data_IF_182989755479
#
_entry.id   IF_182989755479
#
_cell.length_a   1.000
_cell.length_b   1.000
_cell.length_c   1.000
_cell.angle_alpha   90.00
_cell.angle_beta   90.00
_cell.angle_gamma   90.00
#
_symmetry.space_group_name_H-M   'P 1'
#
loop_
_entity.id
_entity.type
_entity.pdbx_description
1 polymer ?
#
# COMPACT_ATOMS: atom_id res chain seq x y z
N UNK A 1 -12.32 -13.32 -4.80
CA UNK A 1 -11.66 -12.77 -3.52
C UNK A 1 -11.94 -13.05 -2.33
N UNK A 2 -10.80 -12.78 -1.47
CA UNK A 2 -11.30 -13.30 -0.01
C UNK A 2 -10.67 -11.54 0.62
N UNK A 3 -11.60 -11.68 2.10
CA UNK A 3 -11.73 -10.54 2.73
C UNK A 3 -10.66 -10.63 3.78
N UNK A 4 -9.21 -9.58 3.20
CA UNK A 4 -8.02 -9.51 4.15
C UNK A 4 -8.44 -8.02 5.21
N UNK A 5 -7.54 -7.86 6.09
CA UNK A 5 -7.44 -6.84 6.66
C UNK A 5 -5.70 -6.25 6.89
N UNK A 6 -5.46 -5.27 6.64
CA UNK A 6 -4.26 -4.25 7.12
C UNK A 6 -4.09 -4.58 8.80
N UNK A 7 -3.23 -4.63 9.49
CA UNK A 7 -3.75 -4.63 10.60
C UNK A 7 -3.14 -3.80 11.41
N UNK A 8 -2.26 -2.90 10.90
CA UNK A 8 -1.24 -1.87 11.79
C UNK A 8 -2.33 -0.82 11.99
N UNK A 9 -3.84 -0.75 11.85
CA UNK A 9 -4.30 0.33 12.55
C UNK A 9 -5.48 -0.26 13.39
N UNK A 10 -5.04 -1.43 13.74
CA UNK A 10 -6.18 -2.00 14.66
C UNK A 10 -5.10 -1.77 15.94
N UNK A 11 -5.52 -0.84 16.69
CA UNK A 11 -4.65 -0.42 18.33
C UNK A 11 -5.37 -1.77 19.58
N UNK A 12 -5.03 -2.41 19.58
CA UNK A 12 -4.93 -3.57 20.16
C UNK A 12 -3.65 -4.76 20.40
N UNK A 13 -3.91 -5.99 21.48
CA UNK A 13 -2.58 -6.58 21.32
C UNK A 13 -2.70 -7.59 20.51
N UNK A 14 -1.40 -8.40 19.78
CA UNK A 14 -1.58 -9.48 18.57
C UNK A 14 -2.45 -10.59 19.30
N UNK A 15 -2.86 -11.26 20.14
CA UNK A 15 -3.53 -11.96 20.00
C UNK A 15 -4.86 -11.71 20.48
N UNK A 16 -5.81 -10.65 20.81
CA UNK A 16 -6.58 -10.01 20.47
C UNK A 16 -7.03 -9.81 19.17
N UNK A 17 -6.35 -8.85 18.07
CA UNK A 17 -5.93 -8.72 16.81
C UNK A 17 -6.57 -9.73 15.73
N UNK A 18 -5.83 -11.22 16.37
CA UNK A 18 -6.25 -12.33 15.81
C UNK A 18 -7.81 -12.92 16.12
N UNK A 19 -8.14 -12.88 17.31
CA UNK A 19 -9.36 -13.09 17.62
C UNK A 19 -10.42 -12.19 17.44
N UNK A 20 -10.21 -11.02 16.96
CA UNK A 20 -11.03 -9.87 16.26
C UNK A 20 -11.36 -10.45 14.53
N UNK A 21 -10.07 -10.99 14.21
CA UNK A 21 -10.01 -10.95 12.40
C UNK A 21 -10.99 -12.47 12.44
N UNK A 22 -11.05 -13.63 13.67
CA UNK A 22 -11.47 -14.94 13.22
C UNK A 22 -13.46 -14.19 13.80
N UNK A 23 -13.63 -13.53 14.71
CA UNK A 23 -14.86 -13.07 15.00
C UNK A 23 -15.72 -12.37 14.02
N UNK A 24 -14.90 -11.78 13.04
CA UNK A 24 -15.43 -10.92 11.94
C UNK A 24 -15.28 -11.94 10.44
N UNK A 25 -15.06 -13.26 11.01
CA UNK A 25 -14.85 -14.01 9.71
C UNK A 25 -13.62 -13.72 8.37
N UNK A 26 -12.53 -12.62 8.97
CA UNK A 26 -11.90 -12.31 8.11
C UNK A 26 -11.03 -13.61 8.04
N UNK A 27 -10.68 -13.78 6.55
CA UNK A 27 -10.22 -14.98 6.09
C UNK A 27 -8.60 -14.93 6.09
N UNK A 28 -7.69 -13.86 6.07
CA UNK A 28 -6.79 -13.28 5.56
C UNK A 28 -5.97 -11.98 5.99
N UNK A 29 -4.87 -11.48 6.72
CA UNK A 29 -4.00 -10.63 7.37
C UNK A 29 -2.83 -10.43 6.68
N UNK A 30 -2.90 -9.02 6.23
CA UNK A 30 -1.37 -8.22 5.35
C UNK A 30 -1.11 -7.42 6.91
N UNK A 31 0.32 -7.88 7.57
CA UNK A 31 0.89 -7.75 8.76
C UNK A 31 1.88 -5.98 8.69
N UNK A 32 2.15 -5.42 9.04
CA UNK A 32 3.17 -3.97 8.84
C UNK A 32 4.33 -4.32 9.51
N UNK A 33 5.28 -4.03 9.21
CA UNK A 33 6.91 -4.43 9.51
C UNK A 33 7.64 -3.60 9.68
N UNK A 34 7.33 -1.96 9.79
CA UNK A 34 7.62 -0.96 9.69
C UNK A 34 7.38 0.28 9.02
N UNK A 35 8.48 0.67 8.96
CA UNK A 35 8.72 2.12 8.12
C UNK A 35 7.01 2.86 8.29
N UNK A 36 6.13 3.20 7.08
CA UNK A 36 4.99 4.37 7.44
C UNK A 36 4.37 3.36 7.80
N UNK A 37 3.90 1.97 7.08
CA UNK A 37 3.05 1.05 8.05
C UNK A 37 3.09 0.71 9.55
N UNK A 38 4.31 1.22 9.91
CA UNK A 38 4.21 0.50 11.46
C UNK A 38 4.22 -0.69 11.68
N UNK A 39 4.32 -1.62 12.66
CA UNK A 39 4.93 -3.01 13.19
C UNK A 39 3.62 -3.16 14.52
N UNK A 40 3.17 -2.75 15.24
CA UNK A 40 2.08 -3.18 16.47
C UNK A 40 2.01 -4.53 16.62
N UNK A 41 2.03 -5.34 15.58
CA UNK A 41 1.07 -6.68 16.06
C UNK A 41 3.16 -7.91 15.22
N UNK A 42 4.35 -6.81 14.95
CA UNK A 42 5.73 -7.75 14.94
C UNK A 42 6.52 -7.35 14.57
N UNK A 43 7.33 -7.53 15.50
CA UNK A 43 8.53 -7.09 16.30
C UNK A 43 9.07 -7.80 15.42
N UNK A 44 9.87 -7.07 14.42
CA UNK A 44 10.69 -7.28 13.07
C UNK A 44 12.12 -8.06 13.59
N UNK A 45 12.74 -7.37 14.40
CA UNK A 45 14.38 -7.87 14.74
C UNK A 45 14.06 -9.01 15.27
N UNK A 46 13.10 -8.86 16.25
CA UNK A 46 12.60 -10.56 17.94
C UNK A 46 12.75 -11.49 16.12
N UNK A 47 11.64 -11.32 14.82
CA UNK A 47 11.48 -12.27 14.00
C UNK A 47 12.42 -12.92 13.26
N UNK A 48 13.31 -11.84 12.81
CA UNK A 48 14.42 -12.37 12.28
C UNK A 48 15.16 -13.42 12.68
N UNK A 49 15.60 -12.57 14.35
CA UNK A 49 17.05 -12.94 14.97
C UNK A 49 16.38 -14.52 15.77
N UNK A 50 14.88 -14.41 16.75
CA UNK A 50 14.92 -15.73 16.92
C UNK A 50 13.49 -16.51 16.43
N UNK A 51 14.11 -17.53 15.87
CA UNK A 51 13.42 -19.02 15.17
C UNK A 51 12.33 -19.28 16.47
N UNK A 52 12.53 -19.15 17.22
CA UNK A 52 11.38 -19.83 18.40
C UNK A 52 10.04 -18.66 18.62
N UNK A 53 10.67 -17.40 18.95
CA UNK A 53 9.74 -16.18 18.81
C UNK A 53 9.11 -16.32 17.85
N UNK A 54 9.76 -16.41 16.41
CA UNK A 54 8.83 -16.43 14.81
C UNK A 54 8.16 -17.59 14.30
N UNK A 55 8.28 -18.57 15.21
CA UNK A 55 7.46 -20.42 15.09
C UNK A 55 6.29 -20.20 15.83
N UNK A 56 6.17 -19.14 16.94
CA UNK A 56 5.02 -19.21 18.27
C UNK A 56 4.44 -18.11 17.72
N UNK A 57 4.71 -16.74 16.90
CA UNK A 57 3.94 -15.70 16.20
C UNK A 57 3.58 -16.68 15.15
N UNK A 58 3.97 -17.11 14.61
CA UNK A 58 3.45 -17.99 13.21
C UNK A 58 2.66 -18.45 13.35
N UNK A 59 2.41 -19.59 14.56
CA UNK A 59 1.22 -20.78 14.83
C UNK A 59 0.52 -20.19 15.19
N UNK A 60 0.59 -19.28 16.51
CA UNK A 60 -0.69 -18.54 17.17
C UNK A 60 -1.42 -17.92 15.43
N UNK A 61 -1.14 -17.64 14.82
CA UNK A 61 -2.35 -16.86 14.02
C UNK A 61 -2.76 -18.07 12.98
N UNK A 62 -1.90 -19.25 12.44
CA UNK A 62 -1.89 -20.90 11.44
C UNK A 62 -3.26 -21.36 12.88
N UNK A 63 -2.98 -21.23 14.02
CA UNK A 63 -3.97 -22.22 14.75
C UNK A 63 -5.45 -21.74 14.39
N UNK A 64 -5.48 -20.12 14.70
CA UNK A 64 -6.26 -19.71 14.41
C UNK A 64 -7.47 -19.49 12.88
N UNK A 65 -6.54 -20.67 11.94
CA UNK A 65 -6.62 -20.43 10.67
C UNK A 65 -6.82 -19.62 9.56
N UNK A 66 -6.10 -18.64 10.16
CA UNK A 66 -5.73 -17.45 9.32
C UNK A 66 -4.86 -17.55 8.60
N UNK A 67 -4.76 -16.69 7.18
CA UNK A 67 -3.56 -16.92 6.52
C UNK A 67 -2.54 -15.30 6.22
N UNK A 68 -1.61 -15.50 6.66
CA UNK A 68 -0.82 -14.31 6.25
C UNK A 68 -0.59 -14.07 4.79
N UNK A 69 -1.23 -13.49 4.15
CA UNK A 69 -1.35 -12.72 2.61
C UNK A 69 0.08 -12.29 2.19
N UNK A 70 0.01 -11.16 3.23
CA UNK A 70 1.61 -10.03 2.62
C UNK A 70 1.96 -9.60 3.75
N UNK A 71 3.43 -9.67 3.73
CA UNK A 71 3.77 -8.44 4.50
C UNK A 71 4.43 -7.17 4.04
N UNK A 72 4.17 -6.00 4.72
CA UNK A 72 4.18 -4.62 4.39
C UNK A 72 4.82 -3.66 4.83
N UNK A 73 5.54 -2.85 4.11
CA UNK A 73 7.29 -2.81 4.48
C UNK A 73 6.80 -1.17 3.54
N UNK A 74 5.69 -0.49 3.56
CA UNK A 74 5.44 1.06 2.90
C UNK A 74 6.18 1.69 3.38
N UNK A 75 7.13 2.83 2.71
CA UNK A 75 7.60 4.01 3.25
C UNK A 75 8.62 4.41 2.14
N UNK A 76 9.76 4.87 2.08
CA UNK A 76 10.36 5.88 1.08
C UNK A 76 12.18 4.97 0.98
N UNK A 77 12.23 3.86 0.58
CA UNK A 77 13.60 2.73 0.82
C UNK A 77 14.33 4.41 -0.07
N UNK A 78 14.00 4.92 -1.27
CA UNK A 78 14.67 5.23 -2.12
C UNK A 78 15.38 6.43 -1.89
N UNK A 79 15.10 6.90 -0.40
CA UNK A 79 15.21 8.75 0.08
C UNK A 79 16.34 8.32 1.70
N UNK A 80 15.77 7.02 2.29
CA UNK A 80 16.16 7.04 3.65
C UNK A 80 16.61 5.48 3.90
N UNK A 81 17.75 5.35 4.12
CA UNK A 81 18.73 4.26 4.58
C UNK A 81 17.67 3.71 5.07
N UNK A 82 17.28 3.87 6.66
CA UNK A 82 16.82 2.79 7.64
C UNK A 82 15.43 2.69 7.15
N UNK A 83 14.67 3.32 6.22
CA UNK A 83 13.53 2.34 5.50
C UNK A 83 13.87 1.22 4.88
N UNK A 84 15.14 1.22 4.08
CA UNK A 84 15.47 0.27 3.00
C UNK A 84 16.22 -0.34 4.22
N UNK A 85 16.80 -0.40 5.23
CA UNK A 85 17.17 -1.24 6.12
C UNK A 85 15.76 -2.90 6.53
N UNK A 86 14.68 -1.63 6.98
CA UNK A 86 13.39 -2.35 7.31
C UNK A 86 13.43 -3.20 6.15
N UNK A 87 12.89 -3.20 4.98
CA UNK A 87 12.77 -3.28 3.27
C UNK A 87 13.67 -4.52 3.44
N UNK A 88 15.21 -4.68 3.64
CA UNK A 88 15.95 -5.80 3.52
C UNK A 88 15.24 -6.72 4.81
N UNK A 89 14.96 -6.51 6.27
CA UNK A 89 14.62 -7.38 6.93
C UNK A 89 13.26 -8.27 6.75
N UNK A 90 12.86 -7.12 6.39
CA UNK A 90 11.31 -7.88 5.86
C UNK A 90 11.14 -8.92 5.15
N UNK A 91 11.92 -8.43 4.08
CA UNK A 91 12.47 -9.82 2.67
C UNK A 91 12.95 -10.93 3.38
N UNK A 92 14.17 -10.70 4.53
CA UNK A 92 14.40 -12.05 4.78
C UNK A 92 13.26 -12.66 6.13
N UNK A 93 12.76 -11.99 6.63
CA UNK A 93 11.04 -12.75 7.40
C UNK A 93 10.45 -13.31 6.03
N UNK A 94 9.88 -12.76 5.46
CA UNK A 94 9.13 -13.26 4.39
C UNK A 94 9.26 -14.84 3.68
N UNK A 95 10.99 -14.47 3.35
CA UNK A 95 12.10 -15.92 3.09
C UNK A 95 11.66 -17.03 3.96
N UNK A 96 12.05 -16.36 5.79
CA UNK A 96 11.62 -17.77 6.63
C UNK A 96 10.35 -17.93 6.65
N UNK A 97 9.04 -17.17 6.59
CA UNK A 97 8.11 -17.80 6.54
C UNK A 97 7.39 -18.55 5.31
N UNK A 98 8.05 -18.31 4.46
CA UNK A 98 7.45 -18.72 2.72
C UNK A 98 6.56 -18.22 2.85
N UNK A 99 6.47 -16.28 3.00
CA UNK A 99 5.37 -15.03 2.40
C UNK A 99 6.11 -15.13 1.04
N UNK A 100 5.41 -15.22 0.18
CA UNK A 100 5.63 -15.03 -1.30
C UNK A 100 5.37 -13.24 -2.31
N UNK A 101 4.01 -12.64 -1.14
CA UNK A 101 4.02 -11.16 -1.52
C UNK A 101 4.04 -10.43 -0.61
N UNK A 102 5.20 -8.89 -1.25
CA UNK A 102 5.30 -7.84 -0.07
C UNK A 102 4.77 -6.82 -0.45
N UNK A 103 4.24 -5.79 0.17
CA UNK A 103 3.05 -4.73 -0.37
C UNK A 103 4.66 -3.86 0.33
N UNK A 104 4.43 -2.69 -0.51
CA UNK A 104 5.36 -1.27 -0.22
C UNK A 104 5.06 -0.48 -0.82
N UNK A 105 6.06 0.62 -1.06
CA UNK A 105 5.85 2.05 -2.04
C UNK A 105 7.14 1.80 -2.79
N UNK A 106 6.83 2.88 -3.67
CA UNK A 106 8.51 2.85 -4.56
C UNK A 106 9.41 3.82 -4.26
N UNK A 107 9.05 4.70 -3.62
CA UNK A 107 10.08 5.36 -2.93
C UNK A 107 9.60 6.83 -3.55
N UNK A 108 10.71 7.86 -3.07
CA UNK A 108 10.51 9.10 -3.84
C UNK A 108 11.56 9.66 -3.65
N UNK A 109 12.85 9.95 -4.49
CA UNK A 109 14.23 10.53 -4.35
C UNK A 109 14.36 12.34 -4.11
N UNK A 110 14.85 12.63 -4.25
CA UNK A 110 15.27 13.86 -3.96
C UNK A 110 15.12 14.47 -5.59
N UNK A 111 15.14 16.09 -5.88
CA UNK A 111 15.56 16.74 -6.82
C UNK A 111 16.41 16.41 -7.19
N UNK A 112 17.58 16.37 -7.07
CA UNK A 112 18.74 16.26 -7.77
C UNK A 112 19.90 15.84 -6.93
N UNK A 113 21.46 15.61 -7.35
CA UNK A 113 22.54 15.07 -6.52
C UNK A 113 22.82 16.19 -5.70
N UNK A 114 22.74 14.90 -4.36
CA UNK A 114 23.31 15.68 -2.76
C UNK A 114 22.75 16.42 -2.09
N UNK A 115 21.15 16.34 -2.32
CA UNK A 115 20.15 16.84 -1.44
C UNK A 115 19.52 15.15 -1.13
N UNK A 116 18.67 15.63 -0.06
CA UNK A 116 17.91 14.10 0.71
C UNK A 116 16.18 14.37 0.83
N UNK A 117 15.78 16.00 0.46
CA UNK A 117 14.60 15.90 0.34
C UNK A 117 13.47 15.35 -0.82
N UNK A 118 12.88 14.57 -0.41
CA UNK A 118 11.82 14.19 -1.73
C UNK A 118 11.02 15.08 -2.06
N UNK A 119 11.06 15.06 -3.95
CA UNK A 119 9.93 16.35 -4.23
C UNK A 119 9.27 15.31 -5.12
N UNK A 120 8.49 15.79 -5.30
CA UNK A 120 7.41 14.93 -5.75
C UNK A 120 6.62 15.64 -7.17
N UNK A 121 6.80 15.23 -8.34
CA UNK A 121 6.54 16.73 -9.27
C UNK A 121 5.27 16.12 -10.34
N UNK A 122 4.20 16.61 -10.24
CA UNK A 122 3.10 16.46 -10.56
C UNK A 122 2.68 17.23 -12.12
N UNK A 123 3.69 18.01 -12.46
CA UNK A 123 3.64 19.20 -13.57
C UNK A 123 4.67 18.91 -14.42
N UNK A 124 4.39 19.21 -15.72
CA UNK A 124 5.61 19.41 -16.99
C UNK A 124 5.80 20.77 -16.84
N UNK A 125 5.50 21.48 -16.16
CA UNK A 125 5.82 23.27 -16.05
C UNK A 125 6.22 23.93 -14.79
N UNK A 126 7.51 24.68 -14.58
CA UNK A 126 8.61 25.02 -15.40
C UNK A 126 9.21 23.73 -16.09
N UNK A 127 10.59 24.17 -16.78
CA UNK A 127 10.98 22.80 -17.53
C UNK A 127 12.32 22.20 -16.89
N UNK A 128 12.55 22.45 -15.75
CA UNK A 128 13.17 21.92 -14.65
C UNK A 128 12.68 20.59 -13.93
N UNK A 129 11.36 20.71 -14.01
CA UNK A 129 10.34 19.49 -13.54
C UNK A 129 11.11 18.24 -14.43
N UNK A 130 11.20 18.40 -15.82
CA UNK A 130 11.46 17.27 -16.70
C UNK A 130 13.16 16.58 -16.55
N UNK A 131 14.02 17.56 -15.91
CA UNK A 131 15.40 17.19 -15.80
C UNK A 131 15.40 16.66 -14.17
N UNK A 132 14.41 17.22 -13.12
CA UNK A 132 14.02 16.37 -12.00
C UNK A 132 13.94 14.82 -11.98
N UNK A 133 12.81 14.72 -13.24
CA UNK A 133 11.74 13.16 -13.03
C UNK A 133 12.71 12.91 -13.92
N UNK A 134 13.71 12.84 -14.78
CA UNK A 134 15.02 12.13 -15.43
C UNK A 134 16.50 11.74 -14.46
N UNK A 135 16.20 12.71 -13.55
CA UNK A 135 16.91 12.11 -12.33
C UNK A 135 16.70 11.37 -11.69
N UNK A 136 15.49 11.63 -11.47
CA UNK A 136 14.51 10.49 -10.54
C UNK A 136 14.67 8.74 -10.70
N UNK A 137 14.19 8.81 -11.75
CA UNK A 137 13.79 7.85 -12.87
C UNK A 137 15.29 6.94 -12.96
N UNK A 138 16.04 7.65 -13.67
CA UNK A 138 16.69 6.90 -14.41
C UNK A 138 18.32 6.75 -13.74
N UNK A 139 18.55 7.97 -12.85
CA UNK A 139 20.08 7.83 -12.01
C UNK A 139 19.39 7.56 -10.50
N UNK A 140 18.44 6.95 -10.16
CA UNK A 140 18.02 6.99 -8.89
C UNK A 140 17.32 5.67 -8.99
N UNK A 141 15.58 5.65 -8.97
CA UNK A 141 14.86 4.72 -8.98
C UNK A 141 14.92 3.34 -9.85
N UNK A 142 15.11 3.68 -10.89
CA UNK A 142 15.65 2.46 -11.77
C UNK A 142 17.06 1.61 -11.02
N UNK A 143 17.80 1.83 -11.31
CA UNK A 143 19.06 1.30 -10.67
C UNK A 143 18.64 0.67 -9.13
N UNK A 144 18.38 1.21 -8.43
CA UNK A 144 17.53 0.66 -6.50
C UNK A 144 16.77 -0.10 -7.17
N UNK A 145 15.83 0.03 -7.88
CA UNK A 145 14.84 -1.19 -7.99
C UNK A 145 15.08 -2.52 -8.80
N UNK A 146 16.43 -2.08 -9.54
CA UNK A 146 16.99 -3.41 -10.03
C UNK A 146 17.56 -4.10 -8.73
N UNK A 147 18.29 -3.99 -7.78
CA UNK A 147 18.67 -4.30 -6.50
C UNK A 147 18.15 -4.88 -5.66
N UNK A 148 16.74 -4.05 -5.68
CA UNK A 148 15.53 -4.34 -4.65
C UNK A 148 15.03 -5.81 -5.55
N UNK A 149 14.79 -6.01 -6.74
CA UNK A 149 14.15 -6.58 -7.09
C UNK A 149 14.71 -7.96 -7.35
N UNK A 150 16.26 -7.81 -7.16
CA UNK A 150 16.95 -9.02 -7.38
C UNK A 150 17.12 -9.43 -5.58
N UNK A 151 17.49 -9.08 -4.83
CA UNK A 151 17.36 -9.24 -3.54
C UNK A 151 15.79 -9.79 -3.26
N UNK A 152 14.81 -9.64 -3.58
CA UNK A 152 13.54 -10.26 -3.13
C UNK A 152 13.52 -11.40 -4.17
N UNK A 153 14.16 -11.84 -5.36
CA UNK A 153 14.01 -12.95 -5.68
C UNK A 153 15.30 -13.85 -4.97
N UNK A 154 16.24 -13.20 -4.22
CA UNK A 154 16.82 -14.31 -3.77
C UNK A 154 16.58 -14.93 -2.38
N UNK A 155 15.31 -13.95 -1.62
CA UNK A 155 14.88 -14.20 -0.88
C UNK A 155 13.79 -15.09 -0.86
N UNK A 156 13.41 -15.41 -2.69
CA UNK A 156 12.24 -16.41 -2.99
C UNK A 156 10.43 -15.25 -3.28
N UNK A 157 10.69 -14.26 -2.91
CA UNK A 157 9.47 -13.27 -3.06
C UNK A 157 9.34 -13.27 -4.33
N UNK A 158 7.78 -13.76 -5.00
CA UNK A 158 7.42 -14.01 -6.08
C UNK A 158 6.68 -12.42 -6.45
N UNK A 159 6.15 -11.87 -5.47
CA UNK A 159 5.75 -10.25 -6.51
C UNK A 159 5.73 -8.64 -4.90
N UNK A 160 6.23 -7.84 -5.56
CA UNK A 160 6.07 -6.88 -4.86
C UNK A 160 4.80 -6.18 -5.32
N UNK A 161 4.00 -5.55 -4.42
CA UNK A 161 2.94 -5.26 -4.82
C UNK A 161 2.91 -3.70 -4.13
N UNK A 162 3.19 -2.59 -5.40
CA UNK A 162 3.34 -0.77 -4.87
C UNK A 162 2.14 -0.67 -4.90
N UNK A 163 2.02 0.01 -3.72
CA UNK A 163 0.51 1.00 -3.32
C UNK A 163 0.72 2.28 -4.71
N UNK A 164 -0.43 2.60 -4.84
CA UNK A 164 -0.23 3.93 -6.26
C UNK A 164 -0.67 5.43 -5.14
N UNK A 165 -0.02 5.53 -4.26
CA UNK A 165 0.22 6.71 -3.60
C UNK A 165 0.60 7.94 -3.71
N UNK A 166 0.14 8.86 -3.39
CA UNK A 166 0.85 10.83 -3.48
C UNK A 166 2.19 10.71 -2.81
N UNK A 167 3.17 11.83 -3.45
CA UNK A 167 4.76 11.75 -2.94
C UNK A 167 5.14 10.21 -3.11
N UNK A 168 4.68 9.39 -4.08
CA UNK A 168 5.53 8.67 -4.28
C UNK A 168 5.97 8.67 -6.21
N UNK A 169 6.90 8.27 -6.62
CA UNK A 169 7.23 7.96 -8.00
C UNK A 169 6.47 6.78 -8.39
N UNK A 170 5.50 6.11 -8.13
CA UNK A 170 4.32 4.91 -8.67
C UNK A 170 3.05 5.60 -7.67
N UNK A 171 2.19 6.22 -8.44
CA UNK A 171 1.13 6.78 -7.73
C UNK A 171 -0.05 6.60 -8.58
N UNK A 172 0.18 6.07 -10.34
CA UNK A 172 -0.83 5.69 -11.18
C UNK A 172 0.02 4.00 -11.84
N UNK A 173 -1.14 3.71 -12.61
CA UNK A 173 -0.94 2.63 -13.44
C UNK A 173 0.27 3.05 -14.42
N UNK A 174 0.50 4.48 -15.48
CA UNK A 174 1.45 4.79 -16.04
C UNK A 174 2.68 4.44 -15.37
N UNK A 175 3.04 5.25 -13.96
CA UNK A 175 3.86 5.26 -13.64
C UNK A 175 4.43 3.76 -12.86
N UNK A 176 3.91 2.78 -12.45
CA UNK A 176 4.16 1.63 -12.45
C UNK A 176 4.60 0.54 -13.70
N UNK A 177 3.71 0.84 -14.60
CA UNK A 177 4.13 0.22 -15.74
C UNK A 177 5.70 0.63 -16.25
N UNK A 178 5.84 2.14 -16.30
CA UNK A 178 7.19 2.35 -16.46
C UNK A 178 8.44 1.89 -15.54
N UNK A 179 7.99 1.55 -14.48
CA UNK A 179 8.85 1.03 -13.05
C UNK A 179 8.86 -0.55 -13.81
N UNK A 180 7.86 -1.21 -14.11
CA UNK A 180 7.82 -2.64 -14.59
C UNK A 180 8.51 -2.41 -15.67
N UNK A 181 7.89 -1.99 -16.52
CA UNK A 181 9.56 -2.08 -18.16
C UNK A 181 10.87 -2.05 -18.08
N UNK A 182 11.29 -1.44 -16.56
CA UNK A 182 12.41 -1.26 -16.72
C UNK A 182 13.03 -2.00 -15.90
N UNK A 183 12.28 -2.84 -14.56
CA UNK A 183 12.63 -3.87 -13.82
C UNK A 183 12.01 -5.35 -14.01
N UNK A 184 11.25 -5.16 -14.73
CA UNK A 184 10.44 -6.63 -14.72
C UNK A 184 9.84 -6.96 -14.04
N UNK A 185 8.99 -8.20 -14.24
CA UNK A 185 7.54 -8.43 -13.65
C UNK A 185 6.77 -8.79 -12.75
N UNK A 186 7.87 -8.88 -11.90
CA UNK A 186 7.90 -9.07 -9.98
C UNK A 186 7.15 -8.32 -9.73
N UNK A 187 7.56 -6.84 -9.91
CA UNK A 187 6.61 -5.50 -9.87
C UNK A 187 4.98 -5.52 -9.87
N UNK A 188 4.37 -5.40 -9.41
CA UNK A 188 3.21 -5.24 -9.73
C UNK A 188 2.29 -3.60 -8.88
N UNK A 189 1.00 -3.92 -9.06
CA UNK A 189 0.44 -2.73 -8.27
C UNK A 189 -0.10 -3.04 -6.60
N UNK A 190 -0.25 -2.48 -5.74
CA UNK A 190 -1.34 -2.42 -4.50
C UNK A 190 -2.57 -1.71 -5.36
N UNK A 191 -3.70 -1.95 -6.04
CA UNK A 191 -4.38 -0.97 -6.18
C UNK A 191 -5.09 -0.54 -5.36
N UNK A 192 -4.91 0.41 -4.66
CA UNK A 192 -5.72 1.33 -3.61
C UNK A 192 -6.59 2.73 -4.37
N UNK A 193 -7.95 2.51 -4.85
CA UNK A 193 -8.98 3.02 -4.70
C UNK A 193 -8.82 4.56 -4.52
N UNK A 194 -8.50 4.56 -3.17
CA UNK A 194 -8.85 6.20 -1.92
C UNK A 194 -7.74 6.81 -2.42
N UNK A 195 -6.59 6.74 -3.43
CA UNK A 195 -5.43 7.85 -3.49
C UNK A 195 -5.43 7.75 -4.67
N UNK A 196 -6.41 7.05 -5.95
CA UNK A 196 -6.80 7.76 -6.91
C UNK A 196 -7.43 8.55 -7.42
N UNK A 197 -9.24 8.83 -6.35
CA UNK A 197 -10.31 9.32 -6.12
C UNK A 197 -9.79 11.02 -6.29
N UNK A 198 -8.55 11.11 -5.14
CA UNK A 198 -8.52 12.50 -4.90
C UNK A 198 -7.29 13.17 -6.15
N UNK A 199 -6.61 12.31 -6.89
CA UNK A 199 -5.61 12.42 -7.65
C UNK A 199 -6.34 12.73 -9.27
N UNK A 200 -7.48 12.22 -9.20
CA UNK A 200 -8.45 12.51 -10.80
C UNK A 200 -8.72 11.76 -11.38
N UNK A 201 -7.85 10.24 -10.94
CA UNK A 201 -7.92 9.33 -11.22
C UNK A 201 -9.63 8.19 -11.39
N UNK A 202 -10.09 7.67 -11.71
CA UNK A 202 -10.82 6.72 -11.99
C UNK A 202 -10.08 4.98 -11.61
N UNK A 203 -10.54 4.62 -10.94
CA UNK A 203 -9.82 3.39 -10.37
C UNK A 203 -10.52 2.01 -10.89
N UNK A 204 -11.25 2.17 -11.66
CA UNK A 204 -12.16 0.95 -12.64
C UNK A 204 -11.55 1.19 -13.37
N UNK A 205 -11.16 1.81 -14.20
CA UNK A 205 -10.23 2.00 -15.49
C UNK A 205 -8.99 2.15 -14.98
N UNK A 206 -8.53 2.19 -14.17
CA UNK A 206 -6.90 1.93 -13.75
C UNK A 206 -6.98 0.17 -13.05
N UNK A 207 -8.03 0.01 -12.82
CA UNK A 207 -8.13 -1.57 -12.91
C UNK A 207 -8.23 -2.91 -14.71
N UNK A 208 -8.77 -1.79 -15.32
CA UNK A 208 -9.22 -2.18 -16.60
C UNK A 208 -7.15 -2.29 -17.14
N UNK A 209 -6.67 -0.89 -17.04
CA UNK A 209 -5.28 -1.04 -17.57
C UNK A 209 -4.22 -2.08 -16.95
N UNK A 210 -4.27 -1.89 -15.99
CA UNK A 210 -3.23 -2.74 -14.98
C UNK A 210 -3.54 -4.31 -15.56
N UNK A 211 -4.97 -4.60 -15.23
CA UNK A 211 -5.66 -6.10 -15.72
C UNK A 211 -4.72 -6.63 -17.30
N UNK A 212 -4.96 -5.99 -18.24
CA UNK A 212 -3.93 -5.99 -19.75
C UNK A 212 -2.69 -6.69 -19.21
N UNK A 213 -2.17 -6.09 -18.74
CA UNK A 213 -0.75 -6.25 -18.20
C UNK A 213 -0.61 -7.12 -17.50
N UNK A 214 -1.66 -7.87 -16.65
CA UNK A 214 -1.70 -8.57 -15.13
C UNK A 214 -0.45 -8.28 -14.17
N UNK A 215 -1.00 -7.42 -13.79
CA UNK A 215 -0.11 -6.19 -13.35
C UNK A 215 -1.10 -5.42 -11.80
N UNK A 216 -2.17 -6.06 -11.04
CA UNK A 216 -3.04 -6.45 -9.96
C UNK A 216 -2.12 -7.63 -9.20
N UNK A 217 -1.08 -6.97 -8.35
CA UNK A 217 -0.79 -7.56 -7.65
C UNK A 217 -1.40 -8.02 -5.15
N UNK A 218 -1.78 -7.05 -5.39
CA UNK A 218 -2.72 -6.65 -4.50
C UNK A 218 -3.89 -5.35 -4.16
N UNK A 219 -4.71 -5.28 -3.34
CA UNK A 219 -5.71 -4.01 -3.73
C UNK A 219 -5.95 -4.08 -2.00
N UNK A 220 -6.24 -2.75 -1.83
CA UNK A 220 -6.28 -1.64 -0.55
C UNK A 220 -7.83 -1.83 -0.78
N UNK A 221 -8.89 -2.05 0.41
CA UNK A 221 -9.98 -1.58 0.32
C UNK A 221 -10.12 -0.50 1.32
N UNK A 222 -9.64 0.75 0.71
CA UNK A 222 -10.09 2.21 1.25
C UNK A 222 -10.60 2.90 0.33
N UNK A 223 -11.29 3.63 1.19
CA UNK A 223 -12.11 4.99 0.74
C UNK A 223 -11.75 6.50 1.06
N UNK A 224 -11.91 7.23 0.26
CA UNK A 224 -11.91 8.88 0.23
C UNK A 224 -13.44 9.03 -0.11
N UNK A 225 -13.50 10.54 0.65
CA UNK A 225 -14.39 11.33 0.07
C UNK A 225 -14.45 13.22 -0.11
N UNK A 226 -14.70 13.49 -1.39
CA UNK A 226 -14.28 14.58 -1.52
C UNK A 226 -15.35 15.40 -1.07
N UNK A 227 -14.65 16.48 -0.68
CA UNK A 227 -15.70 17.94 0.31
C UNK A 227 -15.52 18.60 -0.91
N UNK A 228 -16.71 18.63 -1.44
CA UNK A 228 -17.18 19.52 -2.24
C UNK A 228 -17.20 21.28 -2.18
N UNK A 229 -17.59 21.53 -0.87
CA UNK A 229 -17.37 22.86 -0.64
C UNK A 229 -15.83 23.94 -0.60
N UNK A 230 -15.14 22.39 -0.57
CA UNK A 230 -13.73 23.25 0.06
C UNK A 230 -12.58 23.11 -1.49
N UNK A 231 -12.91 21.39 -2.28
CA UNK A 231 -12.54 21.35 -3.80
C UNK A 231 -12.73 22.28 -4.80
N UNK A 232 -14.03 22.31 -5.20
CA UNK A 232 -14.08 22.95 -5.77
C UNK A 232 -13.96 24.53 -6.11
N UNK A 233 -13.94 25.22 -5.60
CA UNK A 233 -13.07 26.86 -5.53
C UNK A 233 -11.44 26.47 -5.77
N UNK A 234 -11.02 25.21 -5.31
CA UNK A 234 -9.21 25.23 -4.70
C UNK A 234 -8.85 24.20 -5.74
N UNK A 235 -9.50 23.03 -5.79
CA UNK A 235 -9.05 21.87 -6.56
C UNK A 235 -8.75 20.83 -5.46
N UNK A 236 -8.41 19.70 -5.87
CA UNK A 236 -8.34 18.81 -5.15
C UNK A 236 -6.80 18.28 -4.42
N UNK A 237 -5.70 19.32 -4.96
CA UNK A 237 -4.56 19.54 -4.43
C UNK A 237 -4.79 20.04 -3.06
N UNK A 238 -4.35 19.28 -1.55
CA UNK A 238 -4.86 19.99 -0.22
C UNK A 238 -3.47 19.21 0.59
N UNK A 239 -3.37 20.84 1.13
CA UNK A 239 -1.75 20.63 1.87
C UNK A 239 -1.94 21.01 3.49
N UNK A 240 -3.39 21.01 3.83
CA UNK A 240 -3.69 20.67 5.20
C UNK A 240 -3.39 19.65 5.94
N UNK A 241 -3.13 19.64 7.27
CA UNK A 241 -3.01 19.06 8.09
C UNK A 241 -4.16 17.63 8.11
N UNK A 242 -4.08 16.52 8.03
CA UNK A 242 -4.47 15.15 7.56
C UNK A 242 -6.12 15.21 9.06
N UNK A 243 -5.52 15.99 9.92
CA UNK A 243 -6.88 16.26 11.37
C UNK A 243 -7.70 17.12 10.94
N UNK A 244 -6.87 18.55 10.09
CA UNK A 244 -7.67 19.43 9.73
C UNK A 244 -9.19 18.73 8.99
N UNK A 245 -9.73 17.53 9.29
CA UNK A 245 -10.93 16.96 8.17
C UNK A 245 -12.10 17.88 7.70
N UNK A 246 -12.34 18.80 8.99
CA UNK A 246 -13.62 20.00 8.50
C UNK A 246 -13.32 20.68 7.51
N UNK A 247 -12.20 21.02 7.40
CA UNK A 247 -11.44 22.16 6.40
C UNK A 247 -10.84 21.56 5.12
N UNK A 248 -10.30 20.39 4.84
CA UNK A 248 -10.02 19.32 3.66
C UNK A 248 -11.04 19.77 2.42
N UNK A 249 -10.19 19.55 1.01
CA UNK A 249 -10.48 19.32 -0.14
C UNK A 249 -11.57 17.79 -0.34
N UNK A 250 -10.70 16.47 1.09
CA UNK A 250 -10.71 15.15 0.94
C UNK A 250 -10.78 14.66 1.84
N UNK A 251 -10.92 13.67 2.16
CA UNK A 251 -10.86 13.04 3.76
C UNK A 251 -10.89 11.50 3.50
N UNK A 252 -9.62 10.94 3.59
CA UNK A 252 -9.85 8.97 4.10
C UNK A 252 -11.43 8.95 4.73
N UNK A 253 -12.04 8.28 4.59
CA UNK A 253 -13.33 7.45 5.04
C UNK A 253 -13.47 6.24 5.26
N UNK A 254 -14.50 5.40 5.93
CA UNK A 254 -14.54 3.86 5.78
C UNK A 254 -15.63 3.63 5.01
N UNK A 255 -14.70 2.45 4.33
CA UNK A 255 -15.56 2.18 3.12
C UNK A 255 -17.11 2.52 2.79
N UNK A 256 -17.78 2.86 1.92
CA UNK A 256 -19.08 2.79 1.62
C UNK A 256 -19.28 4.50 2.40
N UNK A 257 -18.42 5.06 2.79
CA UNK A 257 -19.04 6.46 3.55
C UNK A 257 -18.20 7.26 2.18
N UNK A 258 -17.62 7.26 1.30
CA UNK A 258 -17.30 8.02 0.15
C UNK A 258 -17.62 7.75 -1.49
N UNK A 259 -18.14 6.46 -1.70
CA UNK A 259 -18.39 5.58 -2.54
C UNK A 259 -19.17 4.36 -2.31
N UNK A 260 -20.40 4.31 -2.62
CA UNK A 260 -21.70 3.29 -2.10
C UNK A 260 -20.78 2.67 -2.80
N UNK A 261 -22.25 1.42 -1.70
CA UNK A 261 -22.19 -0.48 -2.09
C UNK A 261 -22.43 -0.77 -3.85
N UNK A 262 -22.92 -0.01 -4.75
CA UNK A 262 -22.97 0.27 -5.81
C UNK A 262 -21.52 -0.07 -6.33
N UNK A 263 -20.71 1.19 -6.20
CA UNK A 263 -19.62 1.67 -7.09
C UNK A 263 -18.62 0.62 -7.14
N UNK A 264 -18.53 -0.29 -5.51
CA UNK A 264 -17.70 -1.04 -4.82
C UNK A 264 -17.77 -2.32 -5.18
N UNK A 265 -19.41 -2.70 -6.11
CA UNK A 265 -19.98 -3.75 -6.36
C UNK A 265 -19.30 -3.74 -7.71
N UNK A 266 -19.15 -2.54 -8.61
CA UNK A 266 -19.09 -2.09 -9.64
C UNK A 266 -17.46 -2.79 -9.89
N UNK A 267 -16.82 -2.08 -9.09
CA UNK A 267 -14.95 -1.57 -8.68
C UNK A 267 -14.64 -3.42 -8.81
N UNK A 268 -14.87 -4.16 -8.06
CA UNK A 268 -14.49 -5.35 -7.05
C UNK A 268 -15.15 -6.38 -8.69
N UNK A 269 -15.77 -6.36 -9.86
CA UNK A 269 -16.22 -7.26 -10.66
C UNK A 269 -15.55 -6.64 -11.83
N UNK A 270 -15.27 -5.57 -12.10
CA UNK A 270 -14.07 -5.03 -12.95
C UNK A 270 -12.72 -5.43 -12.68
N UNK A 271 -12.44 -5.27 -11.54
CA UNK A 271 -11.18 -6.15 -10.46
C UNK A 271 -11.23 -7.73 -11.21
N UNK A 272 -12.00 -8.18 -10.69
CA UNK A 272 -12.13 -9.66 -11.28
C UNK A 272 -12.07 -9.78 -12.50
N UNK A 273 -12.73 -9.25 -13.44
CA UNK A 273 -12.79 -9.51 -15.15
C UNK A 273 -11.04 -8.96 -15.36
N UNK A 274 -10.68 -8.25 -14.52
CA UNK A 274 -8.79 -7.83 -15.03
C UNK A 274 -8.34 -9.04 -14.31
N UNK A 275 -8.63 -9.74 -14.25
CA UNK A 275 -8.14 -10.97 -13.77
C UNK A 275 -7.21 -11.17 -12.39
N UNK A 276 -7.67 -10.36 -11.37
CA UNK A 276 -7.72 -10.85 -9.86
C UNK A 276 -8.60 -11.11 -9.08
N UNK A 277 -8.52 -12.35 -8.42
CA UNK A 277 -9.43 -12.64 -7.54
C UNK A 277 -8.92 -13.29 -6.38
N UNK A 278 -7.55 -12.62 -5.62
CA UNK A 278 -7.15 -12.94 -4.65
C UNK A 278 -7.82 -12.08 -3.40
N UNK A 279 -6.59 -11.62 -2.40
CA UNK A 279 -7.64 -10.57 -1.07
C UNK A 279 -7.22 -9.78 -1.43
N UNK A 280 -8.55 -8.84 -0.74
CA UNK A 280 -8.39 -7.25 -0.62
C UNK A 280 -8.40 -7.20 0.69
N UNK A 281 -7.36 -6.81 1.19
CA UNK A 281 -7.05 -5.92 2.38
C UNK A 281 -7.73 -4.81 2.95
N UNK A 282 -9.01 -4.96 3.73
CA UNK A 282 -9.30 -3.77 4.35
C UNK A 282 -8.64 -2.91 5.08
N UNK A 283 -8.22 -1.58 4.66
CA UNK A 283 -7.24 -0.10 5.33
C UNK A 283 -8.27 0.41 5.34
N UNK A 284 -8.27 0.95 6.78
CA UNK A 284 -8.89 1.76 7.68
C UNK A 284 -8.39 3.33 8.01
N UNK A 285 -8.73 4.44 7.39
CA UNK A 285 -7.99 5.96 8.01
C UNK A 285 -9.29 6.76 8.07
N UNK A 286 -10.34 6.64 8.18
CA UNK A 286 -11.07 7.23 8.95
C UNK A 286 -10.90 7.96 10.23
N UNK A 287 -10.38 9.46 10.64
CA UNK A 287 -10.25 10.41 11.52
C UNK A 287 -11.32 10.52 11.95
N UNK A 288 -12.59 10.41 12.03
CA UNK A 288 -13.91 10.80 12.03
C UNK A 288 -14.37 9.64 13.20
N UNK A 289 -13.63 8.62 13.53
CA UNK A 289 -14.47 7.64 13.71
C UNK A 289 -13.37 6.97 14.97
N UNK A 290 -13.69 6.10 15.32
CA UNK A 290 -12.50 4.94 16.15
C UNK A 290 -12.12 3.95 15.43
N UNK A 291 -10.74 4.02 15.09
CA UNK A 291 -9.97 2.60 14.53
C UNK A 291 -11.00 1.03 14.71
N UNK A 292 -11.46 1.05 15.21
CA UNK A 292 -12.35 -0.35 15.27
C UNK A 292 -13.76 -0.10 14.85
N UNK A 293 -14.82 0.79 15.14
CA UNK A 293 -15.73 1.69 14.60
C UNK A 293 -15.76 1.67 12.97
N UNK A 294 -14.29 2.19 12.69
CA UNK A 294 -14.42 2.50 11.28
C UNK A 294 -14.21 1.04 10.20
N UNK A 295 -13.38 0.44 10.76
CA UNK A 295 -13.45 -1.03 10.18
C UNK A 295 -14.63 -1.38 10.77
N UNK A 296 -15.40 -2.00 11.64
CA UNK A 296 -16.22 -2.41 11.82
C UNK A 296 -17.46 -2.19 10.43
N UNK A 297 -17.36 -0.19 10.39
CA UNK A 297 -18.54 -0.10 9.47
C UNK A 297 -18.48 -0.32 8.05
N UNK A 298 -16.61 -0.77 7.96
CA UNK A 298 -16.08 -1.00 6.69
C UNK A 298 -16.51 -2.66 6.19
N UNK A 299 -16.64 -3.84 6.81
CA UNK A 299 -17.01 -4.76 6.63
C UNK A 299 -18.62 -4.64 6.29
N UNK A 300 -19.55 -4.24 6.08
CA UNK A 300 -20.63 -4.25 5.80
C UNK A 300 -21.07 -3.98 4.50
N UNK A 301 -20.22 -3.36 3.56
CA UNK A 301 -19.93 -2.83 2.19
C UNK A 301 -19.54 -3.77 1.65
#
# INVERSE_FOLDING_TARGET
>A
MKLAIKTCTLDMPYEEMLDFCVSQKIAAIEIGTGNWSGAPHCDLDLLVSDKTAREKWYDAMRAKGLELCALNCSGNPLAYEKEMDVTKKTFELAQMLGVKKIVMMSGLPAGCRGDKTPVWITTSWPPETQEILDYQWNEVAIPVWKDIVKMAEDCGIERIALENHGMQLVYNPETLLRLREAVGPMVGMNLDPSHLFWMGGDPIEAARVLGEHGAIYHIHGKDSRSERRYWQPNGMLDTKPIDAFARRAWNYVAVGAGHDAKWWKEFFSVVRMSGYDEEVSLEMEDLTLSMLDGHLASLHV
#
